data_IF_131281542194
#
_entry.id   IF_131281542194
#
_cell.length_a   1.000
_cell.length_b   1.000
_cell.length_c   1.000
_cell.angle_alpha   90.00
_cell.angle_beta   90.00
_cell.angle_gamma   90.00
#
_symmetry.space_group_name_H-M   'P 1'
#
loop_
_entity.id
_entity.type
_entity.pdbx_description
1 polymer ?
#
# COMPACT_ATOMS: atom_id res chain seq x y z
N UNK A 1 18.20 -3.97 -9.49
CA UNK A 1 17.46 -5.14 -9.60
C UNK A 1 16.07 -4.21 -8.35
N UNK A 2 14.76 -4.12 -8.88
CA UNK A 2 13.86 -3.87 -8.46
C UNK A 2 13.67 -4.52 -7.00
N UNK A 3 13.77 -5.60 -6.81
CA UNK A 3 13.71 -6.40 -6.17
C UNK A 3 14.33 -6.40 -4.85
N UNK A 4 15.93 -6.47 -5.22
CA UNK A 4 16.86 -6.09 -4.25
C UNK A 4 16.65 -4.71 -3.15
N UNK A 5 16.36 -3.72 -4.50
CA UNK A 5 15.95 -2.18 -4.31
C UNK A 5 15.21 -2.28 -2.67
N UNK A 6 13.69 -3.13 -3.34
CA UNK A 6 12.85 -3.11 -2.44
C UNK A 6 13.39 -3.98 -0.84
N UNK A 7 13.75 -4.69 -0.91
CA UNK A 7 14.49 -5.73 0.21
C UNK A 7 15.43 -4.88 0.75
N UNK A 8 16.28 -4.11 0.54
CA UNK A 8 17.43 -2.97 1.12
C UNK A 8 16.99 -1.94 2.02
N UNK A 9 15.39 -1.11 1.06
CA UNK A 9 14.66 -0.51 1.76
C UNK A 9 13.50 -0.78 3.07
N UNK A 10 13.51 -2.32 2.94
CA UNK A 10 12.57 -2.93 4.28
C UNK A 10 13.86 -2.94 5.12
N UNK A 11 15.08 -3.43 5.05
CA UNK A 11 15.88 -3.87 5.68
C UNK A 11 16.68 -2.65 6.40
N UNK A 12 16.33 -1.56 6.17
CA UNK A 12 16.44 -0.33 6.62
C UNK A 12 15.44 0.33 7.14
N UNK A 13 14.07 0.03 7.49
CA UNK A 13 13.05 0.30 8.24
C UNK A 13 13.22 -0.65 9.49
N UNK A 14 13.18 -2.06 8.99
CA UNK A 14 13.40 -2.73 10.04
C UNK A 14 14.24 -2.65 11.07
N UNK A 15 15.58 -2.19 10.62
CA UNK A 15 16.50 -1.69 11.41
C UNK A 15 15.93 -0.41 12.60
N UNK A 16 15.68 0.49 11.66
CA UNK A 16 14.83 1.53 12.12
C UNK A 16 13.57 1.36 13.08
N UNK A 17 12.67 0.86 13.24
CA UNK A 17 11.93 0.42 14.10
C UNK A 17 11.64 -0.60 14.66
N UNK A 18 13.21 -0.93 14.91
CA UNK A 18 13.34 -1.65 15.81
C UNK A 18 12.92 -3.35 15.71
N UNK A 19 12.62 -3.57 14.33
CA UNK A 19 12.37 -4.93 14.09
C UNK A 19 13.36 -6.06 13.63
N UNK A 20 13.07 -7.14 14.11
CA UNK A 20 14.66 -8.43 14.19
C UNK A 20 14.57 -9.12 12.62
N UNK A 21 15.04 -9.15 11.80
CA UNK A 21 15.23 -9.67 10.55
C UNK A 21 15.39 -11.01 10.91
N UNK A 22 15.10 -12.51 11.55
CA UNK A 22 15.56 -13.26 12.16
C UNK A 22 15.99 -14.66 10.95
N UNK A 23 15.56 -14.14 9.60
CA UNK A 23 16.28 -14.99 8.23
C UNK A 23 15.74 -14.37 7.43
N UNK A 24 17.13 -14.00 6.42
CA UNK A 24 17.01 -13.43 5.41
C UNK A 24 17.89 -14.01 3.51
N UNK A 25 16.94 -14.58 3.29
CA UNK A 25 17.08 -15.60 1.86
C UNK A 25 16.47 -15.14 0.59
N UNK A 26 17.74 -15.11 -0.16
CA UNK A 26 17.40 -14.82 -1.87
C UNK A 26 16.70 -16.02 -2.11
N UNK A 27 15.79 -15.80 -3.12
CA UNK A 27 15.35 -16.92 -3.79
C UNK A 27 15.47 -17.02 -5.33
N UNK A 28 16.56 -17.84 -5.79
CA UNK A 28 16.97 -18.36 -6.92
C UNK A 28 15.80 -19.34 -7.64
N UNK A 29 15.39 -19.22 -8.89
CA UNK A 29 14.49 -19.46 -9.66
C UNK A 29 14.98 -20.60 -10.62
N UNK A 30 14.78 -21.76 -10.34
CA UNK A 30 14.90 -22.54 -10.79
C UNK A 30 13.88 -23.65 -11.64
N UNK A 31 13.09 -23.68 -11.22
CA UNK A 31 11.56 -24.92 -11.52
C UNK A 31 10.52 -24.18 -11.87
N UNK A 32 9.52 -24.26 -12.29
CA UNK A 32 8.17 -24.37 -12.20
C UNK A 32 7.26 -24.55 -10.70
N UNK A 33 7.39 -23.25 -9.92
CA UNK A 33 6.79 -23.23 -8.79
C UNK A 33 5.56 -23.59 -8.60
N UNK A 34 4.66 -24.06 -9.83
CA UNK A 34 3.48 -24.01 -9.94
C UNK A 34 3.04 -25.44 -9.24
N UNK A 35 4.17 -26.32 -9.61
CA UNK A 35 4.23 -27.47 -9.12
C UNK A 35 4.93 -28.45 -7.83
N UNK A 36 5.61 -26.87 -7.49
CA UNK A 36 6.64 -27.28 -6.59
C UNK A 36 6.42 -26.14 -5.39
N UNK A 37 5.51 -25.26 -5.48
CA UNK A 37 5.31 -24.87 -4.42
C UNK A 37 5.04 -25.26 -2.78
N UNK A 38 4.32 -25.94 -3.16
CA UNK A 38 3.84 -27.02 -1.94
C UNK A 38 4.96 -27.47 -1.14
N UNK A 39 5.70 -28.14 -1.82
CA UNK A 39 6.78 -28.45 -0.66
C UNK A 39 7.93 -27.65 -0.84
N UNK A 40 8.54 -27.20 -1.44
CA UNK A 40 10.00 -26.19 -1.23
C UNK A 40 9.34 -25.11 -0.66
N UNK A 41 8.14 -24.30 -1.06
CA UNK A 41 8.16 -23.08 -0.20
C UNK A 41 8.12 -23.28 1.54
N UNK A 42 7.66 -24.53 2.30
CA UNK A 42 7.33 -24.74 3.39
C UNK A 42 9.05 -24.98 3.90
N UNK A 43 10.20 -25.70 3.29
CA UNK A 43 11.11 -25.65 3.14
C UNK A 43 12.42 -23.91 3.02
N UNK A 44 11.65 -23.56 2.10
CA UNK A 44 12.50 -22.00 2.24
C UNK A 44 12.30 -21.24 3.24
N UNK A 45 11.09 -21.39 3.83
CA UNK A 45 10.43 -20.60 4.57
C UNK A 45 10.86 -20.87 6.10
N UNK A 46 11.36 -22.22 5.81
CA UNK A 46 11.60 -22.96 7.43
C UNK A 46 13.12 -22.22 8.07
N UNK A 47 12.18 -21.58 8.90
CA UNK A 47 13.55 -20.40 10.49
C UNK A 47 13.00 -21.34 11.85
N UNK A 48 13.72 -20.54 12.60
CA UNK A 48 13.14 -20.16 14.16
C UNK A 48 12.36 -19.83 14.03
N UNK A 49 11.42 -19.56 15.36
CA UNK A 49 10.38 -19.20 15.14
C UNK A 49 10.33 -17.67 14.80
N UNK A 50 8.89 -17.19 14.15
CA UNK A 50 8.85 -15.72 13.48
C UNK A 50 7.63 -15.36 13.25
N UNK A 51 7.50 -13.95 13.71
CA UNK A 51 6.03 -13.56 13.29
C UNK A 51 4.85 -12.83 12.34
N UNK A 52 6.07 -12.82 11.13
CA UNK A 52 5.61 -12.47 9.63
C UNK A 52 6.65 -13.20 8.55
N UNK A 53 6.30 -13.57 7.76
CA UNK A 53 6.86 -13.48 6.47
C UNK A 53 7.01 -12.16 5.13
N UNK A 54 8.32 -11.79 4.95
CA UNK A 54 8.46 -10.51 3.90
C UNK A 54 8.44 -10.79 3.07
N UNK A 55 7.94 -10.67 1.64
CA UNK A 55 8.60 -10.90 0.38
C UNK A 55 8.84 -9.78 0.01
N UNK A 56 9.66 -10.19 -1.09
CA UNK A 56 10.31 -9.15 -2.06
C UNK A 56 10.18 -9.58 -3.43
N UNK A 57 9.09 -9.82 -3.93
CA UNK A 57 8.83 -9.97 -5.70
C UNK A 57 8.38 -8.80 -6.20
N UNK A 58 8.88 -7.81 -6.82
CA UNK A 58 8.54 -6.76 -6.95
C UNK A 58 7.77 -6.91 -8.35
N UNK A 59 8.37 -7.80 -9.10
CA UNK A 59 8.04 -8.59 -10.55
C UNK A 59 6.83 -9.44 -10.29
N UNK A 60 6.84 -9.97 -9.61
CA UNK A 60 5.65 -10.61 -8.98
C UNK A 60 6.11 -12.46 -9.79
N UNK A 61 7.51 -12.77 -9.53
CA UNK A 61 7.55 -14.47 -10.17
C UNK A 61 7.45 -15.06 -9.78
N UNK A 62 7.54 -15.21 -8.11
CA UNK A 62 6.79 -16.37 -6.90
C UNK A 62 6.01 -16.11 -6.16
N UNK A 63 6.02 -14.88 -5.26
CA UNK A 63 5.35 -14.33 -4.11
C UNK A 63 4.30 -14.44 -3.81
N UNK A 64 3.49 -14.75 -5.04
CA UNK A 64 2.20 -15.19 -5.52
C UNK A 64 1.55 -16.45 -4.62
N UNK A 65 2.54 -17.69 -4.36
CA UNK A 65 2.49 -18.90 -3.94
C UNK A 65 2.87 -19.39 -2.34
N UNK A 66 3.69 -17.71 -2.15
CA UNK A 66 3.80 -18.04 -0.60
C UNK A 66 3.50 -17.76 0.29
N UNK A 67 1.90 -16.58 -0.02
CA UNK A 67 0.70 -16.62 1.12
C UNK A 67 0.61 -18.00 1.93
N UNK A 68 0.43 -18.99 1.23
CA UNK A 68 -0.21 -20.18 0.94
C UNK A 68 0.60 -21.38 1.57
N UNK A 69 1.94 -21.39 1.61
CA UNK A 69 2.86 -22.37 1.41
C UNK A 69 4.39 -22.14 2.50
N UNK A 70 3.51 -20.95 3.80
CA UNK A 70 4.78 -21.20 4.51
C UNK A 70 5.24 -22.26 5.56
N UNK A 71 6.44 -22.62 6.38
CA UNK A 71 6.35 -23.51 7.06
C UNK A 71 5.38 -23.55 8.67
N UNK A 72 5.31 -21.88 9.22
CA UNK A 72 4.90 -21.48 9.97
C UNK A 72 3.25 -20.93 9.51
N UNK A 73 2.56 -21.27 10.27
CA UNK A 73 1.08 -20.31 9.59
C UNK A 73 1.21 -18.56 9.77
N UNK A 74 2.08 -17.86 9.35
CA UNK A 74 2.26 -16.47 10.21
C UNK A 74 2.01 -15.79 8.83
N UNK A 75 1.44 -14.33 8.96
CA UNK A 75 1.21 -13.27 7.55
C UNK A 75 2.26 -13.60 6.66
N UNK A 76 1.86 -12.99 5.57
CA UNK A 76 2.81 -13.18 4.50
C UNK A 76 2.75 -11.56 4.36
N UNK A 77 3.25 -10.57 4.08
CA UNK A 77 3.65 -9.16 3.78
C UNK A 77 4.55 -8.68 2.97
N UNK A 78 4.72 -7.31 2.11
CA UNK A 78 5.65 -7.03 1.31
C UNK A 78 4.78 -6.47 -0.05
N UNK A 79 5.54 -6.83 -1.25
CA UNK A 79 5.35 -7.22 -2.17
C UNK A 79 3.79 -7.88 -2.34
N UNK A 80 3.73 -8.93 -1.89
CA UNK A 80 2.64 -10.23 -2.16
C UNK A 80 2.10 -10.67 -0.45
N UNK A 81 1.01 -10.76 -0.77
CA UNK A 81 0.38 -11.17 0.55
C UNK A 81 -0.61 -10.13 1.08
N UNK A 82 -0.36 -9.81 2.07
CA UNK A 82 -0.98 -8.35 2.24
C UNK A 82 -0.05 -6.97 2.42
N UNK A 83 -0.48 -6.40 1.12
CA UNK A 83 0.14 -5.26 0.47
C UNK A 83 -0.45 -3.84 1.09
N UNK A 84 -0.02 -3.09 1.50
CA UNK A 84 -0.46 -1.69 2.00
C UNK A 84 0.07 -0.53 0.24
N UNK A 85 -1.37 -0.21 -0.33
CA UNK A 85 -1.98 0.62 -1.05
C UNK A 85 -2.83 1.73 -0.41
N UNK A 86 -2.53 2.94 -1.69
CA UNK A 86 -3.74 3.53 -1.56
C UNK A 86 -5.33 3.90 -2.44
N UNK A 87 -5.33 2.45 -3.13
CA UNK A 87 -6.05 1.86 -3.82
C UNK A 87 -5.81 0.85 -4.26
N UNK A 88 -7.28 0.15 -3.94
CA UNK A 88 -7.49 -1.49 -4.60
C UNK A 88 -8.88 -1.84 -4.23
N UNK A 89 -9.29 -2.31 -5.19
CA UNK A 89 -10.45 -2.63 -6.07
C UNK A 89 -11.41 -3.38 -4.94
N UNK A 90 -10.95 -4.24 -4.03
CA UNK A 90 -11.55 -5.19 -2.30
C UNK A 90 -11.87 -3.77 -1.66
N UNK A 91 -11.91 -2.77 -1.95
CA UNK A 91 -12.31 -1.66 -0.75
C UNK A 91 -13.80 -1.26 -1.62
N UNK A 92 -14.78 -1.46 -0.62
CA UNK A 92 -16.11 -1.14 -1.16
C UNK A 92 -16.49 -0.42 -0.41
N UNK A 93 -16.12 0.28 0.80
CA UNK A 93 -16.70 0.61 1.31
C UNK A 93 -16.88 2.47 1.03
N UNK A 94 -17.72 3.85 1.44
CA UNK A 94 -17.74 4.72 1.83
C UNK A 94 -17.45 5.32 0.27
N UNK A 95 -18.66 4.94 -0.89
CA UNK A 95 -18.62 5.31 -1.76
C UNK A 95 -16.73 4.95 -3.18
N UNK A 96 -16.30 3.91 -2.16
CA UNK A 96 -14.77 3.58 -3.04
C UNK A 96 -15.54 2.13 -4.39
N UNK A 97 -16.54 1.63 -4.08
CA UNK A 97 -17.21 1.21 -5.21
C UNK A 97 -17.74 2.00 -6.47
N UNK A 98 -18.60 3.20 -5.82
CA UNK A 98 -18.63 3.56 -7.04
C UNK A 98 -17.14 4.39 -7.78
N UNK A 99 -16.12 5.02 -7.35
CA UNK A 99 -15.26 5.51 -8.17
C UNK A 99 -14.46 4.36 -8.79
N UNK A 100 -14.60 3.32 -8.51
CA UNK A 100 -14.01 2.24 -8.56
C UNK A 100 -14.81 1.64 -10.52
N UNK A 101 -15.75 1.54 -9.85
CA UNK A 101 -16.85 1.27 -11.62
C UNK A 101 -16.75 2.30 -12.33
N UNK A 102 -16.87 3.20 -12.00
CA UNK A 102 -16.54 4.61 -12.79
C UNK A 102 -15.17 4.38 -13.78
N UNK A 103 -14.19 4.23 -13.19
CA UNK A 103 -12.93 4.24 -13.74
C UNK A 103 -12.76 3.01 -14.88
N UNK A 104 -13.42 2.07 -14.17
CA UNK A 104 -13.37 0.78 -15.18
C UNK A 104 -14.69 0.69 -16.46
N UNK A 105 -15.27 1.86 -16.31
CA UNK A 105 -16.10 2.41 -17.36
C UNK A 105 -14.82 3.17 -18.53
N UNK A 106 -14.34 3.32 -18.08
CA UNK A 106 -13.85 4.66 -18.59
C UNK A 106 -12.26 3.87 -19.02
N UNK A 107 -11.72 3.21 -18.44
CA UNK A 107 -10.42 2.54 -18.78
C UNK A 107 -10.13 1.24 -18.87
N UNK A 108 -11.27 0.81 -19.25
CA UNK A 108 -11.68 -1.35 -19.02
C UNK A 108 -10.93 -1.91 -18.45
N UNK A 109 -10.29 -1.52 -17.45
CA UNK A 109 -9.44 -1.89 -16.28
C UNK A 109 -9.69 -1.56 -14.50
N UNK A 110 -9.19 -2.22 -13.56
CA UNK A 110 -9.50 -1.74 -12.81
C UNK A 110 -8.72 -0.37 -12.07
N UNK A 111 -8.72 0.78 -11.11
CA UNK A 111 -7.75 1.24 -10.87
C UNK A 111 -6.90 0.91 -9.22
N UNK A 112 -5.86 1.66 -9.91
CA UNK A 112 -4.62 1.07 -9.59
C UNK A 112 -4.32 2.00 -7.88
N UNK A 113 -2.92 2.41 -7.63
CA UNK A 113 -2.63 3.04 -6.80
C UNK A 113 -2.30 4.26 -7.33
N UNK A 114 -1.58 4.40 -8.38
CA UNK A 114 -1.33 5.52 -9.12
C UNK A 114 -2.42 5.86 -9.98
N UNK A 115 -3.45 5.37 -10.35
CA UNK A 115 -4.69 6.16 -10.88
C UNK A 115 -5.28 7.05 -10.05
N UNK A 116 -5.36 6.07 -8.69
CA UNK A 116 -5.61 6.97 -7.79
C UNK A 116 -5.24 8.13 -7.61
N UNK A 117 -3.99 8.20 -7.00
CA UNK A 117 -2.93 9.09 -6.79
C UNK A 117 -3.28 10.26 -7.71
N UNK A 118 -3.45 10.28 -9.47
CA UNK A 118 -3.84 11.24 -10.00
C UNK A 118 -5.19 11.69 -10.42
N UNK A 119 -5.59 11.14 -9.41
CA UNK A 119 -7.38 11.19 -9.84
C UNK A 119 -7.43 12.43 -8.59
N UNK A 120 -7.16 11.84 -7.52
CA UNK A 120 -6.96 12.16 -6.27
C UNK A 120 -6.00 13.82 -6.03
N UNK A 121 -4.94 14.34 -6.86
CA UNK A 121 -4.33 15.03 -7.03
C UNK A 121 -5.17 16.12 -8.13
N UNK A 122 -5.72 15.86 -9.01
CA UNK A 122 -6.68 16.66 -9.99
C UNK A 122 -7.91 17.26 -9.09
N UNK A 123 -8.72 16.03 -8.40
CA UNK A 123 -9.88 16.35 -7.11
C UNK A 123 -9.67 17.84 -6.03
N UNK A 124 -8.01 17.67 -5.61
CA UNK A 124 -7.76 18.75 -5.05
C UNK A 124 -7.53 19.81 -5.31
N UNK A 125 -6.83 19.83 -6.56
CA UNK A 125 -6.99 21.41 -7.25
C UNK A 125 -8.51 21.92 -7.76
N UNK A 126 -9.07 21.13 -8.23
CA UNK A 126 -10.74 21.02 -8.33
C UNK A 126 -11.65 21.52 -7.07
N UNK A 127 -11.10 21.32 -5.91
CA UNK A 127 -12.08 21.50 -4.77
C UNK A 127 -11.17 22.77 -4.52
N UNK A 128 -9.92 22.85 -4.51
CA UNK A 128 -9.12 24.37 -4.24
C UNK A 128 -9.84 25.43 -5.11
N UNK A 129 -9.70 25.27 -6.31
CA UNK A 129 -10.48 26.35 -7.57
C UNK A 129 -11.55 26.94 -6.83
N UNK A 130 -12.72 25.49 -6.63
CA UNK A 130 -13.90 25.60 -6.55
C UNK A 130 -14.06 26.79 -5.07
N UNK A 131 -13.18 26.44 -3.89
CA UNK A 131 -13.63 26.86 -2.59
C UNK A 131 -13.08 28.76 -2.89
N UNK A 132 -12.23 28.40 -3.12
CA UNK A 132 -11.29 29.52 -3.44
C UNK A 132 -12.15 31.10 -4.74
N UNK A 133 -12.98 30.46 -5.32
CA UNK A 133 -13.35 30.62 -6.29
C UNK A 133 -12.20 31.70 -7.52
N UNK A 134 -10.85 30.99 -7.30
CA UNK A 134 -9.71 31.30 -7.79
C UNK A 134 -8.70 30.32 -8.55
N UNK A 135 -7.85 30.88 -9.46
CA UNK A 135 -7.32 29.55 -10.43
C UNK A 135 -5.65 30.69 -9.95
N UNK A 136 -5.26 31.38 -8.80
CA UNK A 136 -4.35 31.57 -8.68
C UNK A 136 -3.59 30.56 -8.01
N UNK A 137 -2.12 29.79 -8.80
CA UNK A 137 -1.65 28.58 -8.20
C UNK A 137 -0.84 29.06 -6.51
N UNK A 138 -0.58 30.37 -6.49
CA UNK A 138 -0.26 30.38 -5.18
C UNK A 138 -1.57 30.43 -3.89
N UNK A 139 -2.72 30.68 -3.95
CA UNK A 139 -3.77 31.03 -3.70
C UNK A 139 -4.07 29.51 -3.20
N UNK A 140 -4.21 28.70 -4.57
CA UNK A 140 -4.53 27.15 -4.35
C UNK A 140 -3.35 26.57 -3.28
N UNK A 141 -2.21 26.58 -3.66
CA UNK A 141 -1.27 25.98 -3.24
C UNK A 141 -1.20 26.48 -1.76
N UNK A 142 -1.11 27.76 -1.27
CA UNK A 142 -1.64 28.27 0.33
C UNK A 142 -2.81 27.60 0.74
N UNK A 143 -4.14 27.44 0.34
CA UNK A 143 -5.51 27.06 1.06
C UNK A 143 -4.78 24.99 0.94
N UNK A 144 -4.24 24.66 -0.05
CA UNK A 144 -4.45 23.16 -0.09
C UNK A 144 -3.49 22.46 1.26
N UNK A 145 -2.33 23.57 1.49
CA UNK A 145 -1.82 23.26 2.98
C UNK A 145 -2.09 23.54 4.26
N UNK A 146 -3.08 24.57 4.24
CA UNK A 146 -3.72 24.90 5.30
C UNK A 146 -4.16 23.88 5.77
N UNK A 147 -5.16 24.17 7.12
CA UNK A 147 -6.17 23.20 8.01
C UNK A 147 -7.36 23.93 7.95
N UNK A 148 -8.05 24.32 6.68
CA UNK A 148 -9.06 24.76 6.08
C UNK A 148 -9.63 23.49 4.95
N UNK A 149 -8.41 22.87 4.40
CA UNK A 149 -8.51 22.16 3.15
C UNK A 149 -8.90 20.92 3.95
N UNK A 150 -9.90 20.18 3.35
CA UNK A 150 -10.29 18.97 3.73
C UNK A 150 -10.76 18.54 1.96
N UNK A 151 -10.13 17.01 1.89
CA UNK A 151 -10.99 16.04 0.70
C UNK A 151 -11.80 15.48 0.69
N UNK A 152 -13.05 15.20 0.38
CA UNK A 152 -13.91 13.77 0.27
C UNK A 152 -12.86 12.31 -0.94
N UNK A 153 -12.31 11.93 -0.32
CA UNK A 153 -11.49 10.88 -1.26
C UNK A 153 -11.92 9.48 -1.41
N UNK A 154 -13.02 8.99 -0.73
CA UNK A 154 -13.65 7.60 -0.94
C UNK A 154 -12.96 6.94 0.26
N UNK A 155 -12.62 7.59 1.62
CA UNK A 155 -11.11 6.86 2.32
C UNK A 155 -11.92 6.55 3.78
N UNK A 156 -13.35 7.27 3.98
CA UNK A 156 -13.82 6.95 4.87
C UNK A 156 -13.94 8.37 6.06
N UNK A 157 -12.86 9.01 5.57
CA UNK A 157 -12.22 10.40 6.74
C UNK A 157 -11.88 11.31 5.22
N UNK A 158 -12.27 12.53 5.45
CA UNK A 158 -11.41 13.85 5.48
C UNK A 158 -9.66 13.98 4.99
N UNK A 159 -9.45 13.86 3.95
CA UNK A 159 -8.01 13.52 4.03
C UNK A 159 -7.66 14.80 3.14
N UNK A 160 -6.20 15.28 4.17
CA UNK A 160 -5.46 16.45 3.97
C UNK A 160 -3.73 16.18 3.80
N UNK A 161 -3.20 17.21 3.27
CA UNK A 161 -1.81 17.43 2.92
C UNK A 161 -0.94 17.67 4.16
N UNK A 162 0.15 16.92 4.70
CA UNK A 162 1.25 17.40 5.49
C UNK A 162 2.07 18.67 4.97
N UNK A 163 2.22 19.77 5.90
CA UNK A 163 2.99 20.58 5.54
C UNK A 163 4.45 20.52 5.30
N UNK A 164 5.19 19.34 6.08
CA UNK A 164 6.71 19.46 5.83
C UNK A 164 6.92 18.91 4.67
N UNK A 165 5.98 17.89 4.28
CA UNK A 165 6.62 17.12 2.92
C UNK A 165 5.69 16.66 1.60
N UNK A 166 4.65 17.31 2.00
CA UNK A 166 3.46 17.24 0.94
C UNK A 166 2.61 16.41 0.60
N UNK A 167 2.97 15.23 1.77
CA UNK A 167 2.35 14.04 1.08
C UNK A 167 0.77 14.10 1.75
N UNK A 168 -0.11 13.41 0.77
CA UNK A 168 -1.66 13.55 1.25
C UNK A 168 -1.79 12.39 2.70
N UNK A 169 -2.19 13.07 3.45
CA UNK A 169 -2.93 12.40 4.52
C UNK A 169 -3.31 11.60 4.46
N UNK A 170 -3.77 10.26 4.20
CA UNK A 170 -4.78 9.67 4.33
C UNK A 170 -4.95 7.98 4.99
N UNK A 171 -5.72 6.97 5.30
CA UNK A 171 -6.25 5.84 5.19
C UNK A 171 -5.22 5.24 4.45
N UNK A 172 -4.46 4.15 4.97
CA UNK A 172 -3.47 2.92 3.52
C UNK A 172 -4.20 1.97 4.37
N UNK A 173 -5.52 1.00 3.19
CA UNK A 173 -5.97 -0.32 2.87
C UNK A 173 -4.32 -0.97 3.03
N UNK A 174 -4.38 -2.20 3.85
CA UNK A 174 -3.78 -3.30 3.85
C UNK A 174 -4.40 -4.42 3.40
N UNK A 175 -4.28 -4.56 1.86
CA UNK A 175 -5.54 -5.52 1.57
C UNK A 175 -4.20 -7.05 1.00
N UNK A 176 -4.74 -8.17 0.72
CA UNK A 176 -4.99 -9.44 -0.10
C UNK A 176 -5.55 -9.13 -1.28
N UNK A 177 -4.98 -10.26 -2.55
CA UNK A 177 -5.54 -9.78 -3.90
C UNK A 177 -7.34 -9.99 -3.51
N UNK A 178 -7.65 -10.81 -2.73
CA UNK A 178 -9.47 -11.02 -2.81
C UNK A 178 -9.92 -10.32 -1.82
N UNK A 179 -9.57 -9.52 -0.79
CA UNK A 179 -9.97 -8.91 0.64
C UNK A 179 -8.71 -7.77 1.15
N UNK A 180 -10.02 -7.11 1.83
CA UNK A 180 -9.46 -5.96 2.75
C UNK A 180 -9.36 -6.66 4.06
N UNK A 181 -7.96 -6.60 4.57
CA UNK A 181 -7.27 -7.14 5.92
C UNK A 181 -7.87 -6.11 6.52
N UNK A 182 -7.37 -4.84 6.57
CA UNK A 182 -7.68 -3.94 7.25
C UNK A 182 -7.24 -2.62 6.78
N UNK A 183 -7.07 -1.28 8.10
CA UNK A 183 -6.47 0.11 7.12
C UNK A 183 -6.12 0.73 8.25
N UNK A 184 -4.52 0.92 7.90
CA UNK A 184 -3.55 1.86 8.77
C UNK A 184 -4.41 3.40 8.87
N UNK A 185 -4.04 4.31 9.94
CA UNK A 185 -3.58 3.61 10.94
C UNK A 185 -4.34 2.95 11.76
N UNK A 186 -3.42 2.20 12.66
CA UNK A 186 -4.15 1.31 14.00
C UNK A 186 -3.79 2.20 14.88
N UNK A 187 -4.98 2.26 15.97
CA UNK A 187 -5.08 2.85 17.53
C UNK A 187 -3.63 1.73 18.48
N UNK A 188 -2.96 2.75 18.45
CA UNK A 188 -1.67 2.39 19.50
C UNK A 188 -0.70 1.95 18.73
N UNK A 189 -0.55 2.19 17.28
CA UNK A 189 0.49 1.35 16.40
C UNK A 189 0.63 2.90 14.84
N UNK A 190 0.51 4.19 15.42
CA UNK A 190 0.82 5.61 15.24
C UNK A 190 2.25 5.39 15.18
N UNK A 191 2.53 5.75 13.82
CA UNK A 191 4.52 6.38 14.05
C UNK A 191 4.13 7.53 15.17
N UNK A 192 5.51 7.75 15.57
CA UNK A 192 5.91 9.11 16.41
C UNK A 192 5.79 10.06 15.83
N UNK A 193 6.03 10.44 14.27
CA UNK A 193 6.05 11.61 13.74
C UNK A 193 4.92 11.77 12.75
N UNK A 194 3.55 11.00 12.55
CA UNK A 194 2.95 11.00 11.78
C UNK A 194 1.79 12.07 11.76
N UNK A 195 1.51 12.77 12.87
CA UNK A 195 1.24 13.78 12.48
C UNK A 195 1.76 15.12 11.66
#
# INVERSE_FOLDING_TARGET
>A
DADKGWADAFRRSAKRFGLEIVEDKPWTFDADLRRTASKELPLFTQASDYDAVVVADVRGDFGEYVPFNTWLPRPVVGTQGMTPVTWHRVVESWGAAQLQNRFRELAGRDMNSEDYAAWAAIRAIGTAVTDLNSANPTEIRNFLFSDEFQLAAFKGRKVTFRDWNGQMRQPIPLVHPRGLVATAPFEGFLHPNTE
#
